data_IF_947432644964
#
_entry.id   IF_947432644964
#
_cell.length_a   1.000
_cell.length_b   1.000
_cell.length_c   1.000
_cell.angle_alpha   90.00
_cell.angle_beta   90.00
_cell.angle_gamma   90.00
#
_symmetry.space_group_name_H-M   'P 1'
#
loop_
_entity.id
_entity.type
_entity.pdbx_description
1 polymer ?
#
# COMPACT_ATOMS: atom_id res chain seq x y z
N UNK A 1 -46.33 27.64 -53.21
CA UNK A 1 -44.91 27.02 -53.57
C UNK A 1 -44.03 27.63 -52.22
N UNK A 2 -44.51 28.34 -50.92
CA UNK A 2 -43.61 28.99 -50.24
C UNK A 2 -42.88 27.49 -48.80
N UNK A 3 -43.20 26.54 -48.75
CA UNK A 3 -42.77 25.62 -48.01
C UNK A 3 -41.46 25.20 -47.63
N UNK A 4 -40.42 24.97 -48.12
CA UNK A 4 -39.27 24.67 -49.33
C UNK A 4 -38.17 25.55 -48.63
N UNK A 5 -38.48 26.85 -48.94
CA UNK A 5 -37.65 28.17 -48.64
C UNK A 5 -36.98 28.05 -46.99
N UNK A 6 -37.46 27.69 -45.90
CA UNK A 6 -37.16 27.81 -44.42
C UNK A 6 -36.14 26.78 -44.02
N UNK A 7 -36.93 25.41 -44.49
CA UNK A 7 -36.11 24.22 -44.33
C UNK A 7 -34.69 24.17 -44.66
N UNK A 8 -34.92 24.54 -46.07
CA UNK A 8 -33.84 24.81 -47.14
C UNK A 8 -32.32 25.94 -46.52
N UNK A 9 -33.09 26.76 -46.30
CA UNK A 9 -32.24 28.46 -45.41
C UNK A 9 -31.36 27.74 -43.83
N UNK A 10 -32.79 27.06 -43.31
CA UNK A 10 -32.24 26.54 -41.71
C UNK A 10 -30.61 25.14 -41.95
N UNK A 11 -30.88 24.28 -43.00
CA UNK A 11 -30.24 23.71 -43.91
C UNK A 11 -28.93 24.29 -44.36
N UNK A 12 -28.74 24.72 -45.26
CA UNK A 12 -27.49 25.96 -45.61
C UNK A 12 -26.90 26.30 -44.59
N UNK A 13 -27.67 26.86 -43.61
CA UNK A 13 -26.94 28.06 -42.44
C UNK A 13 -27.03 26.58 -41.55
N UNK A 14 -26.52 25.49 -41.33
CA UNK A 14 -26.53 25.18 -39.83
C UNK A 14 -24.75 25.01 -39.30
N UNK A 15 -24.38 25.58 -40.26
CA UNK A 15 -23.23 25.73 -39.37
C UNK A 15 -23.17 27.29 -38.84
N UNK A 16 -24.00 28.01 -39.01
CA UNK A 16 -23.95 28.97 -38.03
C UNK A 16 -24.00 28.92 -35.97
N UNK A 17 -24.80 27.43 -35.99
CA UNK A 17 -25.34 27.54 -34.53
C UNK A 17 -23.73 26.49 -34.25
N UNK A 18 -23.46 27.31 -32.74
CA UNK A 18 -22.37 27.15 -32.11
C UNK A 18 -22.80 26.00 -31.06
N UNK A 19 -22.24 25.14 -30.96
CA UNK A 19 -21.99 23.73 -30.07
C UNK A 19 -20.73 24.16 -29.14
N UNK A 20 -21.28 23.68 -27.83
CA UNK A 20 -20.33 23.93 -26.58
C UNK A 20 -20.38 22.04 -26.60
N UNK A 21 -19.97 21.07 -25.80
CA UNK A 21 -19.72 19.69 -25.25
C UNK A 21 -19.02 19.85 -24.25
N UNK A 22 -19.18 19.35 -23.27
CA UNK A 22 -18.86 18.67 -21.97
C UNK A 22 -18.91 16.96 -21.41
N UNK A 23 -17.49 16.60 -21.19
CA UNK A 23 -16.51 16.76 -21.48
C UNK A 23 -16.16 16.66 -23.23
N UNK A 24 -15.03 17.88 -23.27
CA UNK A 24 -14.66 17.97 -24.98
C UNK A 24 -13.80 16.78 -25.40
N UNK A 25 -13.63 15.83 -24.85
CA UNK A 25 -13.32 14.47 -25.10
C UNK A 25 -14.49 13.46 -24.49
N UNK A 26 -14.88 12.70 -25.09
CA UNK A 26 -16.00 11.56 -23.91
C UNK A 26 -15.05 10.80 -23.29
N UNK A 27 -15.49 10.38 -22.11
CA UNK A 27 -14.86 9.59 -20.97
C UNK A 27 -15.96 8.51 -20.38
N UNK A 28 -15.58 7.29 -20.16
CA UNK A 28 -16.53 6.13 -19.39
C UNK A 28 -16.14 6.52 -17.89
N UNK A 29 -17.24 6.98 -16.99
CA UNK A 29 -17.58 6.65 -15.67
C UNK A 29 -18.74 5.66 -15.21
N UNK A 30 -17.92 4.62 -13.89
CA UNK A 30 -18.57 3.55 -13.85
C UNK A 30 -19.66 2.42 -15.07
N UNK A 31 -19.16 2.98 -16.27
CA UNK A 31 -19.59 2.30 -17.52
C UNK A 31 -20.06 2.82 -17.98
N UNK A 32 -20.50 3.99 -17.44
CA UNK A 32 -21.63 5.15 -18.16
C UNK A 32 -20.52 6.28 -18.78
N UNK A 33 -21.01 6.37 -20.05
CA UNK A 33 -20.56 7.98 -20.72
C UNK A 33 -21.57 9.05 -20.73
N UNK A 34 -21.44 9.70 -20.12
CA UNK A 34 -21.96 11.37 -20.16
C UNK A 34 -21.79 12.48 -21.02
N UNK A 35 -23.02 12.71 -21.53
CA UNK A 35 -22.76 14.28 -22.43
C UNK A 35 -23.44 14.99 -22.20
N UNK A 36 -23.26 16.55 -22.06
CA UNK A 36 -23.58 18.60 -21.91
C UNK A 36 -23.82 18.49 -23.20
N UNK A 37 -24.55 18.73 -24.14
CA UNK A 37 -24.23 19.78 -25.49
C UNK A 37 -25.44 20.79 -25.39
N UNK A 38 -24.61 22.10 -25.20
CA UNK A 38 -24.90 23.21 -25.43
C UNK A 38 -25.30 23.71 -26.69
N UNK A 39 -26.12 24.13 -27.10
CA UNK A 39 -26.26 24.99 -28.61
C UNK A 39 -26.97 26.29 -28.70
N UNK A 40 -26.32 27.22 -29.50
CA UNK A 40 -26.68 28.11 -29.92
C UNK A 40 -26.77 28.88 -31.03
N UNK A 41 -28.18 29.28 -31.29
CA UNK A 41 -29.00 29.70 -32.24
C UNK A 41 -28.79 30.95 -32.47
N UNK A 42 -28.63 31.62 -33.70
CA UNK A 42 -28.09 32.91 -33.52
C UNK A 42 -29.66 33.79 -34.37
N UNK A 43 -29.67 34.78 -34.09
CA UNK A 43 -30.96 35.70 -34.84
C UNK A 43 -31.09 35.15 -35.70
N UNK A 44 -32.37 35.30 -36.43
CA UNK A 44 -32.80 34.87 -37.71
C UNK A 44 -32.19 33.64 -38.49
N UNK A 45 -31.73 32.64 -37.40
CA UNK A 45 -31.78 31.44 -37.78
C UNK A 45 -33.18 30.37 -38.09
N UNK A 46 -34.04 30.79 -36.88
CA UNK A 46 -34.95 29.52 -36.42
C UNK A 46 -36.13 29.68 -37.00
N UNK A 47 -36.61 29.19 -38.26
CA UNK A 47 -38.14 29.47 -38.71
C UNK A 47 -38.80 28.92 -37.82
N UNK A 48 -39.94 30.10 -37.62
CA UNK A 48 -41.31 29.75 -36.74
C UNK A 48 -41.87 28.91 -36.35
N UNK A 49 -42.53 28.38 -37.66
CA UNK A 49 -43.19 27.43 -38.06
C UNK A 49 -42.76 25.62 -37.97
N UNK A 50 -41.36 25.68 -37.77
CA UNK A 50 -40.75 24.58 -37.76
C UNK A 50 -40.42 24.26 -35.93
N UNK A 51 -40.63 22.37 -36.22
CA UNK A 51 -39.96 21.72 -35.05
C UNK A 51 -38.27 21.05 -35.46
N UNK A 52 -37.69 20.77 -34.73
CA UNK A 52 -36.56 20.61 -34.77
C UNK A 52 -36.08 19.58 -34.05
N UNK A 53 -35.67 18.18 -34.30
CA UNK A 53 -35.11 17.12 -33.61
C UNK A 53 -33.74 17.39 -33.53
N UNK A 54 -33.48 17.48 -32.63
CA UNK A 54 -31.53 16.95 -32.21
C UNK A 54 -31.59 15.45 -31.71
N UNK A 55 -30.29 14.52 -32.41
CA UNK A 55 -30.50 13.50 -31.97
C UNK A 55 -28.94 13.12 -32.26
N UNK A 56 -28.22 13.34 -30.40
CA UNK A 56 -27.04 12.45 -30.41
C UNK A 56 -26.64 11.17 -30.82
N UNK A 57 -25.51 10.63 -31.01
CA UNK A 57 -25.23 8.96 -31.46
C UNK A 57 -23.95 9.29 -31.36
N UNK A 58 -23.43 8.24 -30.50
CA UNK A 58 -22.09 7.55 -30.96
C UNK A 58 -21.68 6.71 -32.00
N UNK A 59 -21.08 7.32 -32.85
CA UNK A 59 -20.35 6.20 -34.31
C UNK A 59 -19.11 5.57 -33.75
N UNK A 60 -19.03 4.04 -34.33
CA UNK A 60 -17.90 3.36 -34.08
C UNK A 60 -17.61 2.53 -34.91
N UNK A 61 -16.36 1.83 -35.18
CA UNK A 61 -16.01 0.69 -35.88
C UNK A 61 -17.52 -0.47 -36.07
N UNK A 62 -18.15 -0.49 -36.48
CA UNK A 62 -19.40 -1.43 -36.70
C UNK A 62 -20.63 -1.27 -35.88
N UNK A 63 -20.53 -0.31 -35.49
CA UNK A 63 -22.19 0.03 -35.20
C UNK A 63 -21.77 1.61 -35.01
N UNK A 64 -23.24 1.85 -34.19
CA UNK A 64 -24.04 2.95 -33.67
C UNK A 64 -24.64 3.49 -32.48
N UNK A 65 -24.75 4.24 -31.55
CA UNK A 65 -25.52 3.86 -30.78
C UNK A 65 -26.11 5.44 -30.31
N UNK A 66 -27.17 5.81 -30.32
CA UNK A 66 -28.38 6.62 -30.16
C UNK A 66 -28.40 6.66 -28.41
N UNK A 67 -28.57 8.38 -28.40
CA UNK A 67 -28.67 8.46 -27.00
C UNK A 67 -30.21 8.20 -26.61
N UNK A 68 -30.71 8.06 -25.43
CA UNK A 68 -32.22 7.41 -25.12
C UNK A 68 -33.27 8.62 -25.40
N UNK A 69 -32.41 9.75 -25.01
CA UNK A 69 -33.06 11.17 -24.90
C UNK A 69 -33.02 11.65 -26.35
N UNK A 70 -33.73 12.53 -27.00
CA UNK A 70 -33.75 13.23 -27.93
C UNK A 70 -33.82 14.64 -27.44
N UNK A 71 -33.07 15.92 -28.11
CA UNK A 71 -33.90 17.25 -28.02
C UNK A 71 -34.82 17.61 -28.96
N UNK A 72 -35.57 18.01 -28.63
CA UNK A 72 -36.97 18.71 -29.47
C UNK A 72 -36.72 20.45 -29.12
N UNK A 73 -36.61 21.01 -30.32
CA UNK A 73 -36.48 22.31 -30.36
C UNK A 73 -37.79 22.79 -31.58
N UNK A 74 -38.32 23.84 -30.97
CA UNK A 74 -39.65 24.81 -31.95
C UNK A 74 -39.99 26.05 -32.10
N UNK A 75 -39.90 26.54 -33.44
CA UNK A 75 -40.40 27.78 -33.64
C UNK A 75 -41.54 28.49 -32.74
N UNK A 76 -41.15 29.65 -32.78
CA UNK A 76 -42.69 30.35 -32.01
C UNK A 76 -44.25 30.28 -32.20
N UNK A 77 -44.27 29.43 -33.70
CA UNK A 77 -45.28 29.73 -33.90
C UNK A 77 -45.79 28.12 -34.01
N UNK A 78 -45.49 27.19 -33.42
CA UNK A 78 -45.60 26.16 -33.53
C UNK A 78 -46.30 25.44 -32.16
N UNK A 79 -47.27 25.35 -32.38
CA UNK A 79 -48.45 24.58 -30.68
C UNK A 79 -48.02 23.26 -30.40
N UNK A 80 -46.55 23.28 -29.55
CA UNK A 80 -46.33 22.31 -29.16
C UNK A 80 -45.78 22.51 -27.30
N UNK A 81 -45.38 21.42 -26.94
CA UNK A 81 -44.88 21.70 -25.42
C UNK A 81 -43.25 21.49 -25.26
N UNK A 82 -42.36 22.05 -26.79
CA UNK A 82 -41.38 22.01 -26.24
C UNK A 82 -40.51 22.78 -26.16
N UNK A 83 -38.67 23.17 -26.23
CA UNK A 83 -38.29 24.07 -25.80
C UNK A 83 -38.44 25.13 -26.85
N UNK A 84 -38.88 26.26 -26.91
CA UNK A 84 -38.87 27.43 -28.14
C UNK A 84 -37.71 28.17 -28.26
N UNK A 85 -37.43 28.38 -29.58
CA UNK A 85 -36.31 28.97 -29.70
C UNK A 85 -36.91 30.08 -30.81
N UNK A 86 -36.65 31.43 -30.46
CA UNK A 86 -36.98 32.78 -30.91
C UNK A 86 -36.78 32.89 -32.14
N UNK A 87 -37.27 33.91 -33.14
CA UNK A 87 -36.57 34.69 -33.92
C UNK A 87 -35.35 35.41 -33.75
N UNK A 88 -35.41 35.51 -32.80
CA UNK A 88 -34.08 36.43 -32.02
C UNK A 88 -32.72 35.57 -31.41
N UNK A 89 -32.75 34.35 -31.75
CA UNK A 89 -31.74 33.36 -31.19
C UNK A 89 -32.47 32.71 -30.49
N UNK A 90 -31.64 31.81 -29.61
CA UNK A 90 -31.91 31.03 -28.23
C UNK A 90 -31.25 30.22 -28.04
N UNK A 91 -31.35 29.30 -26.96
CA UNK A 91 -30.14 28.32 -26.63
C UNK A 91 -30.86 27.35 -26.31
N UNK A 92 -30.19 25.75 -26.22
CA UNK A 92 -30.46 24.65 -25.26
C UNK A 92 -29.51 24.03 -24.66
N UNK A 93 -30.10 23.56 -23.84
CA UNK A 93 -28.92 22.65 -23.15
C UNK A 93 -29.47 20.86 -22.88
N UNK A 94 -28.69 20.06 -23.41
CA UNK A 94 -29.23 18.30 -23.88
C UNK A 94 -28.17 17.78 -22.68
N UNK A 95 -28.56 17.46 -22.12
CA UNK A 95 -28.21 16.18 -20.92
C UNK A 95 -28.31 14.34 -21.49
N UNK A 96 -27.36 13.87 -21.95
CA UNK A 96 -27.77 12.52 -22.01
C UNK A 96 -26.96 11.52 -21.22
N UNK A 97 -26.79 10.05 -21.53
CA UNK A 97 -26.27 8.98 -20.70
C UNK A 97 -26.77 8.01 -21.45
N UNK A 98 -25.38 7.14 -21.88
CA UNK A 98 -25.19 5.59 -22.28
C UNK A 98 -24.29 4.80 -22.01
N UNK A 99 -24.84 3.36 -21.71
CA UNK A 99 -24.07 2.35 -21.16
C UNK A 99 -22.70 2.09 -22.36
N UNK A 100 -21.36 2.12 -21.72
CA UNK A 100 -20.26 2.22 -22.43
C UNK A 100 -20.23 0.79 -22.93
N UNK A 101 -19.68 0.50 -24.45
CA UNK A 101 -19.49 -0.73 -24.85
C UNK A 101 -18.06 -0.66 -25.31
N UNK A 102 -17.10 -1.87 -24.98
CA UNK A 102 -15.86 -1.47 -25.60
C UNK A 102 -15.53 -1.03 -27.01
N UNK A 103 -16.42 -1.66 -28.00
CA UNK A 103 -16.36 -0.50 -29.59
C UNK A 103 -16.27 0.77 -29.04
N UNK A 104 -17.27 1.37 -28.37
CA UNK A 104 -17.33 3.08 -28.18
C UNK A 104 -15.77 3.51 -27.93
N UNK A 105 -14.40 2.54 -27.53
CA UNK A 105 -13.65 3.29 -27.29
C UNK A 105 -12.49 3.92 -28.31
N UNK A 106 -12.90 4.30 -29.51
CA UNK A 106 -12.90 4.66 -30.47
C UNK A 106 -13.90 4.87 -31.20
N UNK A 107 -14.20 6.34 -31.40
CA UNK A 107 -15.89 6.51 -31.36
C UNK A 107 -15.79 8.10 -31.82
N UNK A 108 -17.04 8.84 -32.14
CA UNK A 108 -17.42 10.21 -32.64
C UNK A 108 -18.45 10.15 -32.01
N UNK A 109 -18.58 11.35 -31.36
CA UNK A 109 -20.57 12.00 -31.13
C UNK A 109 -20.80 12.57 -32.49
N UNK A 110 -21.67 12.19 -32.88
CA UNK A 110 -22.47 12.60 -34.15
C UNK A 110 -24.03 13.11 -33.58
N UNK A 111 -24.40 14.34 -33.84
CA UNK A 111 -25.26 15.20 -33.93
C UNK A 111 -26.13 15.19 -35.48
N UNK A 112 -27.35 14.62 -35.04
CA UNK A 112 -28.60 13.94 -36.38
C UNK A 112 -29.35 15.39 -36.18
N UNK A 113 -29.58 16.04 -36.86
CA UNK A 113 -30.92 16.86 -36.82
C UNK A 113 -31.92 16.52 -37.52
N UNK A 114 -33.17 16.65 -37.46
CA UNK A 114 -34.43 16.16 -38.55
C UNK A 114 -35.17 17.81 -38.22
N UNK A 115 -35.54 18.56 -38.94
CA UNK A 115 -36.62 19.20 -39.53
C UNK A 115 -37.41 19.22 -39.58
N UNK A 116 -38.94 19.63 -39.42
CA UNK A 116 -40.54 19.04 -39.57
C UNK A 116 -41.11 20.77 -39.45
N UNK A 117 -41.53 20.95 -40.77
CA UNK A 117 -42.57 22.18 -40.98
C UNK A 117 -43.89 21.57 -41.54
N UNK A 118 -44.89 21.46 -40.92
CA UNK A 118 -46.11 20.85 -41.35
C UNK A 118 -45.77 19.48 -41.81
N UNK A 119 -46.45 19.11 -43.47
CA UNK A 119 -46.08 17.33 -44.29
C UNK A 119 -44.54 17.63 -44.68
N UNK A 120 -43.69 18.50 -44.36
CA UNK A 120 -42.64 18.69 -44.43
C UNK A 120 -41.14 18.20 -43.89
N UNK A 121 -39.97 17.23 -44.46
CA UNK A 121 -39.33 17.13 -43.17
C UNK A 121 -38.07 17.53 -43.94
N UNK A 122 -36.98 17.59 -43.47
CA UNK A 122 -35.58 17.52 -44.16
C UNK A 122 -34.28 17.21 -43.21
N UNK A 123 -33.62 16.34 -43.83
CA UNK A 123 -32.42 15.75 -42.63
C UNK A 123 -31.24 17.10 -43.07
N UNK A 124 -30.68 17.13 -41.74
CA UNK A 124 -29.77 18.56 -41.72
C UNK A 124 -28.50 16.55 -42.37
N UNK A 125 -27.01 17.36 -42.42
CA UNK A 125 -25.81 16.58 -42.38
C UNK A 125 -25.34 16.82 -41.19
N UNK A 126 -24.84 15.43 -40.96
CA UNK A 126 -24.72 15.26 -39.61
C UNK A 126 -23.30 15.84 -38.97
N UNK A 127 -23.35 16.38 -37.44
CA UNK A 127 -22.10 17.45 -37.19
C UNK A 127 -21.40 16.56 -35.81
N UNK A 128 -20.00 16.50 -36.09
CA UNK A 128 -19.14 16.02 -35.63
C UNK A 128 -19.00 16.78 -33.90
N UNK A 129 -19.62 16.53 -32.94
CA UNK A 129 -19.21 17.56 -31.85
C UNK A 129 -17.93 17.19 -30.99
N UNK A 130 -17.85 15.77 -30.90
CA UNK A 130 -16.56 15.40 -29.99
C UNK A 130 -16.42 14.05 -30.24
N UNK A 131 -14.59 13.75 -30.14
CA UNK A 131 -14.10 12.32 -29.87
C UNK A 131 -14.34 11.44 -28.68
N UNK A 132 -14.35 10.43 -28.89
CA UNK A 132 -14.18 9.61 -27.35
C UNK A 132 -14.44 8.19 -27.80
N UNK A 133 -14.50 6.97 -26.87
CA UNK A 133 -14.87 7.42 -25.15
C UNK A 133 -13.57 6.58 -24.92
N UNK A 134 -12.46 7.86 -23.62
CA UNK A 134 -11.68 7.68 -23.11
C UNK A 134 -11.97 6.35 -21.76
N UNK A 135 -11.32 5.21 -22.25
CA UNK A 135 -11.76 4.07 -20.98
C UNK A 135 -10.22 3.45 -20.35
N UNK A 136 -10.36 4.48 -19.13
CA UNK A 136 -9.41 4.54 -17.84
C UNK A 136 -9.04 3.02 -17.30
N UNK A 137 -10.22 2.35 -17.18
CA UNK A 137 -10.59 0.78 -16.86
C UNK A 137 -10.14 -0.05 -17.71
N UNK A 138 -9.40 0.07 -19.22
CA UNK A 138 -8.61 -0.48 -19.79
C UNK A 138 -7.34 -0.74 -19.86
N UNK A 139 -6.74 0.18 -18.98
CA UNK A 139 -5.33 0.65 -18.56
C UNK A 139 -5.11 -0.01 -17.35
N UNK A 140 -5.80 -0.72 -16.52
CA UNK A 140 -5.62 -1.37 -15.00
C UNK A 140 -5.04 -2.93 -15.31
N UNK A 141 -4.05 -2.58 -14.69
CA UNK A 141 -3.47 -4.39 -15.25
C UNK A 141 -4.25 -4.81 -13.79
N UNK A 142 -4.85 -6.16 -14.66
CA UNK A 142 -5.76 -7.54 -14.15
C UNK A 142 -4.87 -8.05 -13.66
N UNK A 143 -3.38 -8.03 -14.10
CA UNK A 143 -2.66 -9.31 -13.33
C UNK A 143 -1.84 -8.56 -12.77
N UNK A 144 -2.17 -8.40 -11.27
CA UNK A 144 -1.40 -8.01 -10.19
C UNK A 144 -0.15 -9.09 -9.57
N UNK A 145 1.23 -8.56 -10.04
CA UNK A 145 2.37 -9.33 -9.83
C UNK A 145 2.58 -8.71 -8.39
N UNK A 146 1.77 -9.78 -7.32
CA UNK A 146 2.83 -9.42 -5.81
C UNK A 146 4.20 -9.18 -6.04
N UNK A 147 4.92 -8.23 -5.23
CA UNK A 147 6.59 -8.75 -5.29
C UNK A 147 6.51 -8.44 -3.57
N UNK A 148 7.02 -9.69 -3.48
CA UNK A 148 7.76 -10.59 -2.66
C UNK A 148 8.84 -10.02 -2.22
N UNK A 149 9.63 -9.53 -1.06
CA UNK A 149 11.10 -9.21 -0.57
C UNK A 149 10.63 -10.34 0.35
N UNK A 150 12.55 -10.71 0.72
CA UNK A 150 12.67 -11.15 2.12
C UNK A 150 12.63 -10.28 3.01
N UNK A 151 11.92 -10.72 4.15
CA UNK A 151 11.81 -10.29 5.13
C UNK A 151 12.66 -10.40 6.05
N UNK A 152 13.21 -9.69 6.53
CA UNK A 152 14.17 -10.35 7.91
C UNK A 152 13.91 -10.69 9.26
N UNK A 153 12.46 -11.21 8.66
CA UNK A 153 11.79 -11.69 10.54
C UNK A 153 12.49 -13.31 10.76
N UNK A 154 12.92 -12.64 11.79
CA UNK A 154 13.42 -14.18 13.21
C UNK A 154 12.57 -14.32 13.81
N UNK A 155 12.53 -15.22 13.61
CA UNK A 155 11.36 -16.40 14.60
C UNK A 155 11.85 -16.59 15.83
N UNK A 156 12.87 -16.94 15.81
CA UNK A 156 13.52 -16.96 17.20
C UNK A 156 14.69 -16.19 17.64
N UNK A 157 14.93 -15.44 18.44
CA UNK A 157 16.45 -15.11 18.75
C UNK A 157 16.63 -15.37 20.04
N UNK A 158 18.00 -15.90 20.09
CA UNK A 158 18.87 -15.77 20.92
C UNK A 158 19.18 -14.92 22.23
N UNK A 159 18.92 -14.66 23.48
CA UNK A 159 19.18 -14.27 24.55
C UNK A 159 20.40 -15.15 24.98
N UNK A 160 21.32 -14.04 25.83
CA UNK A 160 22.14 -14.55 27.36
C UNK A 160 22.18 -13.75 28.50
N UNK A 161 22.29 -14.44 29.39
CA UNK A 161 22.74 -13.01 30.46
C UNK A 161 23.70 -14.02 31.25
N UNK A 162 24.74 -13.04 31.61
CA UNK A 162 25.63 -13.64 32.10
C UNK A 162 26.10 -12.72 33.50
N UNK A 163 26.89 -13.54 34.52
CA UNK A 163 26.81 -13.08 35.95
C UNK A 163 28.54 -14.09 36.39
N UNK A 164 29.03 -13.02 36.49
CA UNK A 164 30.31 -13.48 37.46
C UNK A 164 30.71 -13.77 38.95
N UNK A 165 31.46 -15.10 39.48
CA UNK A 165 31.68 -14.48 40.60
C UNK A 165 32.63 -14.60 41.42
N UNK A 166 33.26 -13.61 41.92
CA UNK A 166 34.75 -13.80 42.02
C UNK A 166 34.69 -14.08 43.01
N UNK A 167 36.32 -15.29 43.74
CA UNK A 167 37.09 -15.82 43.93
C UNK A 167 38.12 -15.72 45.25
N UNK A 168 38.02 -15.81 46.40
CA UNK A 168 39.44 -15.62 47.32
C UNK A 168 40.01 -15.91 46.31
N UNK A 169 41.36 -15.59 46.38
CA UNK A 169 42.66 -16.16 46.03
C UNK A 169 42.61 -17.40 46.49
N UNK A 170 43.31 -18.44 46.30
CA UNK A 170 43.41 -20.09 46.64
C UNK A 170 42.15 -20.31 46.97
N UNK A 171 40.91 -20.01 46.95
CA UNK A 171 39.69 -20.40 47.68
C UNK A 171 38.82 -20.70 46.25
N UNK A 172 37.39 -21.59 46.44
CA UNK A 172 36.63 -21.97 45.60
C UNK A 172 35.24 -21.96 46.48
N UNK A 173 34.98 -21.50 47.59
CA UNK A 173 33.64 -20.76 48.56
C UNK A 173 32.93 -19.83 48.07
N UNK A 174 32.14 -19.79 47.68
CA UNK A 174 31.52 -18.64 47.14
C UNK A 174 31.03 -17.90 48.29
N UNK A 175 31.26 -16.29 48.42
CA UNK A 175 31.31 -15.82 49.74
C UNK A 175 29.86 -15.27 49.48
N UNK A 176 28.77 -15.26 50.75
CA UNK A 176 27.87 -14.50 50.39
C UNK A 176 27.54 -13.05 49.92
N UNK A 177 28.62 -12.23 49.78
CA UNK A 177 28.23 -10.70 49.58
C UNK A 177 28.38 -11.03 47.54
N UNK A 178 29.13 -12.22 46.95
CA UNK A 178 29.53 -12.46 45.58
C UNK A 178 27.61 -12.95 45.54
N UNK A 179 26.79 -13.60 46.23
CA UNK A 179 25.46 -14.39 45.57
C UNK A 179 24.13 -12.66 46.06
N UNK A 180 24.81 -11.45 46.70
CA UNK A 180 24.33 -10.12 46.63
C UNK A 180 24.70 -8.87 45.23
N UNK A 181 25.56 -9.92 45.00
CA UNK A 181 26.73 -9.06 43.53
C UNK A 181 25.61 -8.72 42.50
N UNK A 182 25.14 -7.42 41.94
CA UNK A 182 24.37 -7.15 41.09
C UNK A 182 23.44 -8.05 40.09
N UNK A 183 25.12 -8.22 39.21
CA UNK A 183 24.50 -9.22 37.94
C UNK A 183 24.15 -10.24 38.55
N UNK A 184 24.78 -11.13 39.75
CA UNK A 184 24.25 -12.66 40.06
C UNK A 184 22.38 -12.58 40.29
N UNK A 185 22.29 -11.18 41.13
CA UNK A 185 20.89 -10.71 41.49
C UNK A 185 20.28 -10.57 39.84
N UNK A 186 20.35 -10.21 39.23
CA UNK A 186 19.99 -9.76 38.18
C UNK A 186 19.81 -11.02 36.89
N UNK A 187 20.57 -12.37 37.02
CA UNK A 187 20.78 -13.14 36.55
C UNK A 187 19.38 -14.26 37.06
N UNK A 188 19.05 -13.90 38.37
CA UNK A 188 18.31 -15.09 39.68
C UNK A 188 17.07 -14.37 38.89
N UNK A 189 16.85 -13.19 39.14
CA UNK A 189 15.68 -12.24 38.49
C UNK A 189 15.33 -12.63 36.80
N UNK A 190 16.58 -13.12 36.28
CA UNK A 190 15.83 -13.13 34.62
C UNK A 190 15.30 -14.70 35.00
N UNK A 191 16.01 -15.59 35.42
CA UNK A 191 15.63 -17.07 35.26
C UNK A 191 14.66 -17.21 35.77
N UNK A 192 13.69 -16.51 37.10
CA UNK A 192 12.40 -16.14 37.16
C UNK A 192 11.26 -15.88 36.22
N UNK A 193 11.66 -14.78 35.54
CA UNK A 193 11.07 -13.57 34.98
C UNK A 193 10.84 -14.98 33.33
N UNK A 194 11.97 -15.59 33.00
CA UNK A 194 11.64 -16.39 31.64
C UNK A 194 11.23 -17.63 32.26
N UNK A 195 11.26 -18.33 33.61
CA UNK A 195 10.65 -19.51 33.84
C UNK A 195 9.02 -19.56 33.71
N UNK A 196 8.73 -18.55 34.03
CA UNK A 196 6.67 -17.89 33.90
C UNK A 196 6.40 -17.21 32.45
N UNK A 197 7.39 -17.10 31.56
CA UNK A 197 7.02 -16.34 30.66
C UNK A 197 6.68 -17.47 29.00
N UNK A 198 5.67 -17.74 28.26
CA UNK A 198 5.44 -19.25 28.16
C UNK A 198 5.70 -18.46 26.28
N UNK A 199 6.27 -17.12 26.15
CA UNK A 199 7.27 -17.36 24.51
C UNK A 199 8.83 -17.57 24.86
N UNK A 200 8.75 -17.76 26.17
CA UNK A 200 10.72 -17.72 25.96
C UNK A 200 11.03 -19.50 26.70
N UNK A 201 11.93 -19.97 26.39
CA UNK A 201 12.38 -20.86 27.03
C UNK A 201 13.68 -20.95 26.78
N UNK A 202 14.72 -22.19 27.92
CA UNK A 202 16.07 -22.04 28.58
C UNK A 202 16.30 -23.31 27.28
N UNK A 203 17.59 -22.54 27.05
CA UNK A 203 18.19 -23.66 25.81
C UNK A 203 19.66 -24.49 26.44
N UNK A 204 20.05 -24.10 27.22
CA UNK A 204 21.26 -24.50 28.41
C UNK A 204 21.96 -23.32 29.29
N UNK A 205 22.62 -23.58 30.41
CA UNK A 205 23.19 -22.80 31.65
C UNK A 205 24.53 -23.51 31.47
N UNK A 206 25.49 -22.49 31.00
CA UNK A 206 26.64 -22.57 31.18
C UNK A 206 27.89 -22.16 32.22
N UNK A 207 28.33 -23.12 33.03
CA UNK A 207 29.19 -22.48 33.80
C UNK A 207 30.75 -22.44 33.39
N UNK A 208 31.54 -21.22 33.40
CA UNK A 208 32.88 -21.20 32.86
C UNK A 208 33.80 -20.99 34.33
N UNK A 209 34.92 -22.01 34.67
CA UNK A 209 35.66 -21.69 35.28
C UNK A 209 37.08 -22.03 35.73
N UNK A 210 37.64 -20.62 36.05
CA UNK A 210 38.77 -20.02 35.68
C UNK A 210 40.31 -20.02 37.53
N UNK A 211 41.21 -20.41 36.84
CA UNK A 211 41.92 -20.01 37.83
C UNK A 211 43.14 -18.89 37.20
N UNK A 212 43.53 -18.14 38.28
CA UNK A 212 44.99 -17.25 37.53
C UNK A 212 45.54 -17.86 37.47
N UNK A 213 47.00 -17.59 36.35
CA UNK A 213 47.63 -18.28 35.99
C UNK A 213 49.20 -18.32 36.89
N UNK A 214 48.83 -17.80 37.60
CA UNK A 214 49.93 -17.97 39.22
C UNK A 214 49.65 -19.21 39.74
N UNK A 215 50.96 -20.00 39.97
CA UNK A 215 51.31 -21.33 40.50
C UNK A 215 51.15 -22.18 39.81
N UNK A 216 50.96 -23.61 40.44
CA UNK A 216 51.61 -25.10 39.61
C UNK A 216 49.94 -25.05 38.86
N UNK A 217 50.26 -25.22 37.75
CA UNK A 217 49.07 -25.98 36.85
C UNK A 217 48.11 -26.87 37.51
N UNK A 218 48.71 -27.91 38.67
CA UNK A 218 48.00 -29.57 38.87
C UNK A 218 47.12 -28.48 40.24
N UNK A 219 47.87 -27.56 40.84
CA UNK A 219 47.09 -26.88 41.56
C UNK A 219 46.00 -26.32 41.57
N UNK A 220 46.14 -25.04 40.35
CA UNK A 220 45.09 -24.29 39.33
C UNK A 220 43.76 -25.35 38.93
N UNK A 221 44.55 -26.46 38.10
CA UNK A 221 43.10 -27.45 37.65
C UNK A 221 42.33 -27.89 38.75
N UNK A 222 42.70 -28.19 39.91
CA UNK A 222 41.94 -28.68 41.71
C UNK A 222 41.23 -27.80 41.68
N UNK A 223 41.35 -26.20 41.43
CA UNK A 223 40.88 -25.00 42.19
C UNK A 223 40.31 -24.42 41.22
N UNK A 224 40.27 -24.92 39.93
CA UNK A 224 39.25 -24.00 38.49
C UNK A 224 37.84 -25.20 38.96
N UNK A 225 38.14 -26.38 39.06
CA UNK A 225 37.13 -27.99 38.99
C UNK A 225 36.39 -27.62 40.70
N UNK A 226 36.88 -27.36 41.45
CA UNK A 226 36.32 -26.76 42.44
C UNK A 226 35.50 -25.29 42.51
N UNK A 227 35.79 -24.55 42.42
CA UNK A 227 35.21 -23.25 41.81
C UNK A 227 34.10 -23.80 40.70
N UNK A 228 34.21 -24.52 39.81
CA UNK A 228 33.15 -25.01 38.97
C UNK A 228 32.35 -25.63 39.52
N UNK A 229 32.41 -26.64 40.12
CA UNK A 229 31.71 -27.21 40.75
C UNK A 229 30.38 -26.54 42.25
N UNK A 230 31.38 -25.19 42.86
CA UNK A 230 30.58 -24.38 43.46
C UNK A 230 29.77 -23.24 42.63
N UNK A 231 30.10 -23.24 41.18
CA UNK A 231 29.24 -22.29 40.60
C UNK A 231 28.31 -23.55 40.02
N UNK A 232 28.41 -24.35 39.63
CA UNK A 232 27.30 -25.44 39.04
C UNK A 232 26.71 -25.80 40.13
N UNK A 233 26.74 -25.58 41.17
CA UNK A 233 25.88 -26.46 42.25
C UNK A 233 24.66 -24.87 42.77
N UNK A 234 25.27 -24.30 42.77
CA UNK A 234 25.14 -22.57 42.54
C UNK A 234 23.62 -22.31 41.59
N UNK A 235 23.96 -22.60 40.48
CA UNK A 235 23.26 -22.43 39.04
C UNK A 235 22.06 -23.36 39.14
N UNK A 236 22.51 -24.78 39.07
CA UNK A 236 21.82 -26.23 39.67
C UNK A 236 20.14 -25.51 39.99
N UNK A 237 20.50 -25.17 41.30
CA UNK A 237 19.58 -24.66 42.69
C UNK A 237 18.39 -23.85 42.24
N UNK A 238 19.33 -22.71 41.29
CA UNK A 238 18.11 -21.62 40.73
C UNK A 238 17.09 -22.15 39.40
N UNK A 239 18.08 -23.39 39.07
CA UNK A 239 17.19 -24.01 37.99
C UNK A 239 16.14 -25.31 38.38
N UNK A 240 16.17 -25.21 40.03
CA UNK A 240 15.38 -26.79 40.46
C UNK A 240 14.17 -27.03 39.93
N UNK A 241 13.42 -25.84 39.66
CA UNK A 241 11.91 -25.89 39.57
C UNK A 241 11.85 -26.07 37.87
N UNK A 242 12.70 -25.89 37.22
CA UNK A 242 12.84 -25.39 35.47
C UNK A 242 12.95 -27.02 34.53
N UNK A 243 11.33 -26.76 33.92
CA UNK A 243 11.48 -28.26 33.39
C UNK A 243 12.33 -28.69 32.32
N UNK A 244 12.94 -27.42 31.79
CA UNK A 244 14.09 -27.37 30.49
C UNK A 244 15.60 -27.71 31.14
N UNK A 245 15.71 -27.92 32.29
CA UNK A 245 16.98 -27.74 33.28
C UNK A 245 17.39 -29.77 33.39
N UNK A 246 16.02 -30.25 33.59
CA UNK A 246 16.25 -31.82 33.11
C UNK A 246 16.59 -32.49 31.94
N UNK A 247 17.10 -31.96 31.06
CA UNK A 247 17.66 -32.18 29.83
C UNK A 247 18.45 -32.15 29.51
N UNK A 248 19.14 -34.01 29.46
CA UNK A 248 20.52 -34.21 29.39
C UNK A 248 21.53 -32.81 28.64
N UNK A 249 22.62 -32.66 28.63
CA UNK A 249 23.06 -31.47 28.45
C UNK A 249 22.66 -30.26 28.48
N UNK A 250 22.08 -30.14 29.08
CA UNK A 250 21.09 -28.72 29.67
C UNK A 250 22.46 -27.62 30.09
N UNK A 251 22.83 -28.17 31.43
CA UNK A 251 24.13 -27.77 32.11
C UNK A 251 25.54 -27.94 31.19
N UNK A 252 26.38 -27.34 31.32
CA UNK A 252 27.76 -27.26 30.83
C UNK A 252 28.52 -26.21 31.46
N UNK A 253 29.61 -27.38 31.65
CA UNK A 253 30.51 -26.61 32.86
C UNK A 253 32.38 -27.03 31.93
N UNK A 254 32.74 -25.79 32.17
CA UNK A 254 33.91 -25.50 31.07
C UNK A 254 35.07 -25.18 32.50
N UNK A 255 36.16 -25.73 32.82
CA UNK A 255 37.45 -25.53 33.60
C UNK A 255 38.53 -24.80 32.86
N UNK A 256 39.06 -24.13 32.93
CA UNK A 256 40.28 -23.73 32.80
C UNK A 256 41.47 -23.35 33.79
N UNK A 257 42.36 -24.12 33.64
CA UNK A 257 43.18 -24.41 35.01
C UNK A 257 43.84 -22.98 34.68
N UNK A 258 44.15 -21.97 33.71
CA UNK A 258 45.45 -21.15 33.04
C UNK A 258 44.68 -20.65 32.18
N UNK A 259 43.72 -19.55 32.66
CA UNK A 259 44.07 -18.44 31.43
C UNK A 259 44.36 -17.18 31.48
N UNK A 260 45.37 -18.29 30.30
CA UNK A 260 45.97 -16.40 29.62
C UNK A 260 45.76 -15.90 28.90
N UNK A 261 45.02 -16.06 27.93
CA UNK A 261 43.85 -15.13 27.11
C UNK A 261 43.20 -14.19 28.12
N UNK A 262 42.22 -14.58 28.93
CA UNK A 262 41.58 -13.85 30.05
C UNK A 262 42.20 -13.05 30.86
N UNK A 263 43.40 -13.60 31.47
CA UNK A 263 44.68 -12.72 31.66
C UNK A 263 44.97 -11.95 30.74
N UNK A 264 45.79 -11.64 29.64
CA UNK A 264 45.93 -11.22 29.02
C UNK A 264 44.41 -9.78 29.09
N UNK A 265 43.72 -10.19 28.31
CA UNK A 265 42.35 -9.26 28.01
C UNK A 265 42.19 -8.62 29.34
N UNK A 266 42.26 -9.11 30.38
CA UNK A 266 42.33 -7.54 31.46
C UNK A 266 43.18 -7.18 31.92
N UNK A 267 44.55 -7.15 31.43
CA UNK A 267 45.53 -6.66 31.77
C UNK A 267 45.56 -5.50 30.58
N UNK A 268 45.26 -5.53 29.36
CA UNK A 268 44.95 -4.85 27.92
C UNK A 268 44.00 -3.58 29.01
N UNK A 269 42.58 -4.08 29.40
CA UNK A 269 41.68 -2.93 29.62
C UNK A 269 42.16 -2.46 30.98
N UNK A 270 42.95 -2.85 31.79
CA UNK A 270 43.82 -2.33 33.54
C UNK A 270 44.46 -0.85 32.72
N UNK A 271 45.12 -0.11 33.71
CA UNK A 271 45.57 0.72 34.35
C UNK A 271 46.61 0.69 35.19
N UNK A 272 46.91 -0.73 35.11
CA UNK A 272 48.30 -1.01 35.65
C UNK A 272 49.55 -0.17 35.28
N UNK A 273 50.42 0.21 35.82
CA UNK A 273 52.12 0.55 35.57
C UNK A 273 52.74 -0.37 34.83
N UNK A 274 53.30 -0.49 33.67
CA UNK A 274 54.51 -0.84 33.07
C UNK A 274 53.24 -1.97 32.46
N UNK A 275 52.19 -1.81 31.77
CA UNK A 275 50.95 -3.11 31.13
C UNK A 275 51.88 -3.10 29.87
N UNK A 276 52.34 -2.70 28.83
CA UNK A 276 53.24 -3.10 28.07
C UNK A 276 54.62 -3.94 28.02
N UNK A 277 54.84 -4.08 29.47
CA UNK A 277 56.14 -4.89 29.93
C UNK A 277 55.47 -6.80 30.39
N UNK A 278 53.91 -6.41 30.67
CA UNK A 278 53.53 -7.62 30.88
C UNK A 278 52.60 -8.25 29.84
N UNK A 279 52.54 -7.55 28.64
CA UNK A 279 51.95 -8.22 27.70
C UNK A 279 53.03 -8.65 26.67
#
# INVERSE_FOLDING_TARGET
MSGCSGLNKMKKNSGLIQYEVTPKVLETHAGLVNVTIKGAFPEKYFDKKTTLTATPVLTYAGGETAFEKVQVLQGEKVQANNQVITYTGGNFTYNGVVPYKEAMKVSELMLRIKAVRGSKSLDFDPVKLADGVIATSTLVNKHARPTMMKDNFVRITPESQIADINYVINRSDIRPSELKAEDVVQLKSYIQTVATDPNRQFKAANVSSYASPDGKFDFNEKLSGNRGTAADKLIKKEFDKIEAAKADGFFKSITTPEDWEGFKTEVEKSNIQDKDLIL
#
